data_IF_800271600723
#
_entry.id   IF_800271600723
#
_cell.length_a   1.000
_cell.length_b   1.000
_cell.length_c   1.000
_cell.angle_alpha   90.00
_cell.angle_beta   90.00
_cell.angle_gamma   90.00
#
_symmetry.space_group_name_H-M   'P 1'
#
loop_
_entity.id
_entity.type
_entity.pdbx_description
1 polymer ?
#
# COMPACT_ATOMS: atom_id res chain seq x y z
N UNK A 1 -29.22 -43.31 -0.22
CA UNK A 1 -27.83 -42.85 0.33
C UNK A 1 -27.79 -41.84 -0.89
N UNK A 2 -27.88 -40.49 -0.82
CA UNK A 2 -27.78 -39.95 -1.93
C UNK A 2 -26.79 -39.34 -2.73
N UNK A 3 -26.63 -39.75 -4.09
CA UNK A 3 -25.33 -39.58 -5.03
C UNK A 3 -25.62 -37.93 -5.20
N UNK A 4 -26.68 -36.82 -4.71
CA UNK A 4 -26.85 -35.82 -5.41
C UNK A 4 -25.88 -34.80 -4.19
N UNK A 5 -26.13 -35.20 -3.03
CA UNK A 5 -25.82 -34.59 -1.95
C UNK A 5 -23.77 -33.90 -2.23
N UNK A 6 -23.44 -35.30 -3.24
CA UNK A 6 -21.83 -34.87 -3.41
C UNK A 6 -22.06 -34.52 -4.12
N UNK A 7 -22.37 -34.39 -5.37
CA UNK A 7 -22.17 -33.40 -6.11
C UNK A 7 -22.39 -31.80 -6.29
N UNK A 8 -23.09 -31.51 -4.96
CA UNK A 8 -23.46 -29.89 -4.77
C UNK A 8 -22.84 -29.87 -4.07
N UNK A 9 -21.39 -30.51 -3.15
CA UNK A 9 -20.24 -30.30 -2.11
C UNK A 9 -18.75 -30.19 -3.35
N UNK A 10 -18.92 -30.53 -4.48
CA UNK A 10 -17.99 -30.71 -5.47
C UNK A 10 -18.18 -29.24 -6.27
N UNK A 11 -19.30 -28.50 -6.44
CA UNK A 11 -19.19 -26.93 -6.67
C UNK A 11 -19.30 -26.06 -5.80
N UNK A 12 -18.15 -25.54 -4.74
CA UNK A 12 -17.83 -24.65 -4.49
C UNK A 12 -17.21 -23.90 -5.63
N UNK A 13 -17.76 -22.59 -6.42
CA UNK A 13 -16.89 -21.92 -7.73
C UNK A 13 -16.70 -20.97 -6.45
N UNK A 14 -14.66 -21.35 -6.59
CA UNK A 14 -13.70 -21.09 -6.40
C UNK A 14 -13.24 -19.45 -8.02
N UNK A 15 -14.87 -19.51 -8.66
CA UNK A 15 -15.07 -18.40 -9.00
C UNK A 15 -15.28 -17.18 -8.45
N UNK A 16 -13.48 -16.66 -8.52
CA UNK A 16 -13.76 -15.29 -7.55
C UNK A 16 -14.79 -14.43 -8.66
N UNK A 17 -15.67 -13.88 -7.65
CA UNK A 17 -16.08 -13.39 -8.80
C UNK A 17 -15.60 -11.59 -9.37
N UNK A 18 -15.81 -11.29 -10.31
CA UNK A 18 -14.77 -10.76 -11.13
C UNK A 18 -14.73 -9.43 -10.17
N UNK A 19 -15.44 -9.03 -9.71
CA UNK A 19 -15.88 -7.45 -8.98
C UNK A 19 -14.37 -7.85 -8.11
N UNK A 20 -14.87 -9.33 -6.70
CA UNK A 20 -14.21 -9.17 -5.93
C UNK A 20 -12.61 -9.22 -6.43
N UNK A 21 -12.43 -9.78 -7.42
CA UNK A 21 -11.07 -9.47 -7.69
C UNK A 21 -10.31 -8.58 -8.28
N UNK A 22 -10.91 -7.51 -8.62
CA UNK A 22 -10.85 -5.93 -8.95
C UNK A 22 -10.13 -5.57 -7.34
N UNK A 23 -11.40 -4.98 -6.28
CA UNK A 23 -10.65 -5.24 -5.11
C UNK A 23 -9.67 -5.35 -4.55
N UNK A 24 -9.34 -6.74 -4.71
CA UNK A 24 -8.15 -7.25 -4.03
C UNK A 24 -6.63 -6.97 -5.07
N UNK A 25 -7.12 -6.72 -5.99
CA UNK A 25 -6.11 -5.82 -7.04
C UNK A 25 -5.35 -4.97 -6.72
N UNK A 26 -6.64 -3.97 -6.69
CA UNK A 26 -6.74 -2.50 -6.10
C UNK A 26 -5.48 -2.29 -4.74
N UNK A 27 -6.26 -2.99 -3.91
CA UNK A 27 -5.43 -2.86 -2.40
C UNK A 27 -3.47 -3.55 -2.55
N UNK A 28 -4.04 -4.28 -2.93
CA UNK A 28 -2.46 -5.26 -3.37
C UNK A 28 -1.75 -4.35 -3.99
N UNK A 29 -1.95 -3.23 -5.17
CA UNK A 29 -1.36 -2.09 -5.66
C UNK A 29 -1.20 -0.85 -4.99
N UNK A 30 -1.92 -0.63 -3.69
CA UNK A 30 -1.84 0.26 -2.89
C UNK A 30 -0.65 -0.12 -1.99
N UNK A 31 -0.80 -1.55 -1.19
CA UNK A 31 0.35 -1.90 -0.27
C UNK A 31 1.76 -2.19 -1.16
N UNK A 32 1.95 -2.31 -2.39
CA UNK A 32 2.69 -2.01 -3.06
C UNK A 32 3.55 -0.94 -3.27
N UNK A 33 2.37 -0.01 -3.58
CA UNK A 33 3.06 1.48 -3.76
C UNK A 33 3.78 1.67 -2.38
N UNK A 34 3.07 1.63 -0.99
CA UNK A 34 3.65 1.68 0.62
C UNK A 34 5.16 1.05 0.59
N UNK A 35 4.98 0.06 0.35
CA UNK A 35 6.49 -0.69 0.25
C UNK A 35 7.46 -0.26 -0.43
N UNK A 36 6.97 0.26 -1.69
CA UNK A 36 8.32 0.91 -2.93
C UNK A 36 8.58 2.52 -2.46
N UNK A 37 7.36 2.83 -1.96
CA UNK A 37 7.18 4.15 -1.36
C UNK A 37 8.31 3.95 0.18
N UNK A 38 7.92 3.10 1.05
CA UNK A 38 9.30 2.92 2.12
C UNK A 38 10.90 3.10 1.63
N UNK A 39 11.25 2.16 0.67
CA UNK A 39 12.25 1.41 0.11
C UNK A 39 13.10 3.47 -0.70
N UNK A 40 12.22 3.75 -1.10
CA UNK A 40 12.49 4.99 -1.95
C UNK A 40 12.88 6.04 -1.11
N UNK A 41 12.54 6.09 0.02
CA UNK A 41 12.17 7.21 0.88
C UNK A 41 13.48 6.88 1.67
N UNK A 42 13.56 5.87 2.54
CA UNK A 42 14.99 5.50 3.13
C UNK A 42 16.19 5.58 2.55
N UNK A 43 15.77 4.90 0.74
CA UNK A 43 17.30 4.95 -0.16
C UNK A 43 17.34 6.56 -0.10
N UNK A 44 16.55 7.56 -0.39
CA UNK A 44 16.38 8.94 -0.98
C UNK A 44 16.91 9.82 0.72
N UNK A 45 16.21 9.83 1.61
CA UNK A 45 16.95 9.59 3.12
C UNK A 45 18.56 9.62 3.26
N UNK A 46 18.77 8.11 2.98
CA UNK A 46 20.19 7.66 2.99
C UNK A 46 21.49 8.95 1.58
N UNK A 47 20.96 9.01 0.91
CA UNK A 47 21.66 9.23 0.18
C UNK A 47 22.32 10.93 0.40
N UNK A 48 20.78 11.64 0.57
CA UNK A 48 20.74 13.17 0.17
C UNK A 48 20.43 13.47 1.79
N UNK A 49 19.95 12.85 2.84
CA UNK A 49 19.44 13.70 4.49
C UNK A 49 18.14 13.76 4.19
N UNK A 50 18.14 13.88 5.93
CA UNK A 50 16.23 13.82 5.87
C UNK A 50 15.66 15.34 5.44
N UNK A 51 16.58 16.23 5.28
CA UNK A 51 15.76 17.68 4.21
C UNK A 51 15.36 17.18 3.20
N UNK A 52 15.84 16.04 2.25
CA UNK A 52 15.02 15.40 1.08
C UNK A 52 13.67 15.23 1.32
N UNK A 53 13.59 15.09 2.75
CA UNK A 53 11.77 14.63 2.74
C UNK A 53 11.21 15.84 2.65
N UNK A 54 10.03 15.99 1.42
CA UNK A 54 9.41 16.58 1.20
C UNK A 54 8.34 16.76 2.22
N UNK A 55 7.96 15.89 2.93
CA UNK A 55 7.32 15.58 4.12
C UNK A 55 7.52 16.25 5.54
N UNK A 56 7.04 17.64 5.98
CA UNK A 56 7.90 18.47 7.23
C UNK A 56 7.26 17.60 8.29
N UNK A 57 5.94 16.70 8.14
CA UNK A 57 5.82 15.99 9.47
C UNK A 57 6.53 14.98 9.42
N UNK A 58 7.13 13.85 8.46
CA UNK A 58 7.75 12.92 8.22
C UNK A 58 9.13 12.98 8.54
N UNK A 59 9.53 14.39 8.25
CA UNK A 59 11.35 14.65 8.61
C UNK A 59 10.98 14.99 9.93
N UNK A 60 9.90 15.99 10.13
CA UNK A 60 10.18 15.87 11.92
C UNK A 60 10.18 14.60 12.91
N UNK A 61 9.12 13.51 12.34
CA UNK A 61 9.11 12.86 12.66
C UNK A 61 10.18 11.76 12.77
N UNK A 62 11.19 12.05 12.13
CA UNK A 62 12.75 10.99 11.37
C UNK A 62 13.49 11.86 12.54
N UNK A 63 13.50 13.12 12.48
CA UNK A 63 14.90 13.94 13.37
C UNK A 63 14.49 13.76 14.91
N UNK A 64 13.27 13.44 14.94
CA UNK A 64 12.60 13.40 16.88
C UNK A 64 12.98 11.88 17.31
N UNK A 65 12.91 10.91 16.36
CA UNK A 65 12.67 9.21 16.61
C UNK A 65 13.94 8.49 15.60
N UNK A 66 14.45 8.96 15.15
CA UNK A 66 15.47 8.35 14.16
C UNK A 66 14.50 7.86 12.35
N UNK A 67 14.91 7.90 11.69
CA UNK A 67 14.88 7.85 9.91
C UNK A 67 13.94 6.06 10.36
N UNK A 68 14.51 5.19 10.78
CA UNK A 68 13.91 3.65 10.34
C UNK A 68 12.74 3.39 11.23
N UNK A 69 12.41 4.24 12.48
CA UNK A 69 11.17 3.85 13.59
C UNK A 69 10.26 5.14 12.53
N UNK A 70 10.61 6.09 12.38
CA UNK A 70 9.43 7.16 11.87
C UNK A 70 8.95 6.82 10.50
N UNK A 71 10.00 6.23 9.35
CA UNK A 71 9.63 6.07 8.45
C UNK A 71 8.35 4.42 8.54
N UNK A 72 9.06 3.40 9.06
CA UNK A 72 8.44 2.07 9.28
C UNK A 72 6.89 2.95 10.13
N UNK A 73 6.23 3.65 11.27
CA UNK A 73 5.45 3.71 11.89
C UNK A 73 4.66 4.52 10.54
N UNK A 74 5.13 5.59 9.78
CA UNK A 74 4.37 5.64 8.72
C UNK A 74 3.75 4.99 7.65
N UNK A 75 4.37 3.87 7.54
CA UNK A 75 4.01 3.09 6.57
C UNK A 75 3.38 2.05 6.87
N UNK A 76 3.56 1.49 8.25
CA UNK A 76 2.41 1.07 9.43
C UNK A 76 1.13 1.41 9.43
N UNK A 77 0.80 3.02 10.22
CA UNK A 77 -0.33 3.29 9.65
C UNK A 77 -0.74 3.61 8.48
N UNK A 78 -0.38 4.15 7.21
CA UNK A 78 -0.59 3.85 5.91
C UNK A 78 -1.25 2.66 5.15
N UNK A 79 -0.54 1.50 5.57
CA UNK A 79 -0.95 0.25 5.47
C UNK A 79 -2.43 0.19 6.19
N UNK A 80 -2.39 0.35 7.55
CA UNK A 80 -3.69 -0.08 8.38
C UNK A 80 -4.52 1.26 7.96
N UNK A 81 -4.81 1.97 7.09
CA UNK A 81 -5.41 3.02 6.91
C UNK A 81 -6.18 2.36 5.54
N UNK A 82 -5.09 1.80 4.58
CA UNK A 82 -5.80 0.84 3.57
C UNK A 82 -6.53 0.06 3.99
N UNK A 83 -6.21 -1.07 5.12
CA UNK A 83 -7.05 -2.14 5.15
C UNK A 83 -8.45 -1.71 5.75
N UNK A 84 -8.66 -0.50 6.73
CA UNK A 84 -9.66 -0.18 6.83
C UNK A 84 -10.47 0.39 5.57
N UNK A 85 -10.33 1.31 5.29
CA UNK A 85 -10.68 1.35 3.42
C UNK A 85 -10.81 0.03 2.71
N UNK A 86 -10.12 -1.15 2.81
CA UNK A 86 -10.55 -2.31 2.25
C UNK A 86 -11.89 -2.62 2.80
N UNK A 87 -11.67 -2.48 4.20
CA UNK A 87 -12.46 -3.29 4.86
C UNK A 87 -13.89 -2.46 4.86
N UNK A 88 -14.22 -1.10 4.88
CA UNK A 88 -15.44 -0.63 4.16
C UNK A 88 -15.49 -0.02 2.62
N UNK A 89 -15.05 -1.07 1.93
CA UNK A 89 -15.58 -1.22 0.55
C UNK A 89 -15.66 -0.08 -0.19
N UNK A 90 -14.36 0.97 0.06
CA UNK A 90 -14.24 2.01 -0.33
C UNK A 90 -12.65 2.19 -1.51
N UNK A 91 -13.14 1.32 -2.59
CA UNK A 91 -11.74 1.23 -3.65
C UNK A 91 -11.41 2.38 -4.39
N UNK A 92 -12.73 3.11 -4.80
CA UNK A 92 -12.16 4.40 -5.81
C UNK A 92 -10.98 5.40 -4.95
N UNK A 93 -11.36 5.31 -3.83
CA UNK A 93 -10.29 5.80 -2.84
C UNK A 93 -9.02 5.41 -2.51
N UNK A 94 -9.12 3.92 -2.32
CA UNK A 94 -7.92 3.30 -2.44
C UNK A 94 -7.05 3.51 -3.96
N UNK A 95 -7.57 3.28 -4.57
CA UNK A 95 -7.12 3.59 -6.24
C UNK A 95 -6.53 4.47 -6.78
N UNK A 96 -7.42 5.94 -6.35
CA UNK A 96 -7.17 7.43 -6.24
C UNK A 96 -5.32 7.58 -5.18
N UNK A 97 -5.61 7.05 -4.11
CA UNK A 97 -4.18 7.02 -2.85
C UNK A 97 -3.06 6.52 -3.66
N UNK A 98 -3.25 5.29 -4.59
CA UNK A 98 -1.74 4.32 -5.23
C UNK A 98 -1.58 5.64 -6.33
N UNK A 99 -2.85 6.42 -7.46
CA UNK A 99 -2.10 6.99 -7.97
C UNK A 99 -1.31 7.70 -7.27
N UNK A 100 -1.88 8.94 -5.82
CA UNK A 100 -1.14 9.54 -5.72
C UNK A 100 0.21 9.24 -5.21
N UNK A 101 0.04 8.18 -5.11
CA UNK A 101 1.61 7.83 -4.10
C UNK A 101 2.61 7.50 -5.27
N UNK A 102 2.00 6.75 -6.73
CA UNK A 102 3.14 6.91 -7.60
C UNK A 102 3.27 8.15 -8.18
N UNK A 103 2.37 9.24 -8.17
CA UNK A 103 2.69 10.59 -8.56
C UNK A 103 3.57 11.59 -8.05
N UNK A 104 3.28 11.07 -6.93
CA UNK A 104 4.22 12.16 -5.13
C UNK A 104 4.93 11.27 -4.52
N UNK A 105 5.34 10.17 -4.74
CA UNK A 105 6.33 9.73 -4.07
C UNK A 105 7.18 9.03 -5.15
N UNK A 106 6.98 7.78 -5.80
CA UNK A 106 7.67 6.89 -6.53
C UNK A 106 8.26 7.39 -7.51
N UNK A 107 7.44 8.42 -8.32
CA UNK A 107 8.17 8.98 -9.60
C UNK A 107 9.33 10.06 -9.38
N UNK A 108 8.61 10.79 -8.26
CA UNK A 108 9.63 12.17 -7.82
C UNK A 108 11.03 11.15 -7.06
N UNK A 109 11.23 10.21 -6.58
CA UNK A 109 12.41 9.89 -5.74
C UNK A 109 13.16 9.09 -7.14
N UNK A 110 12.26 7.79 -7.80
CA UNK A 110 12.85 7.42 -8.71
C UNK A 110 13.46 8.41 -9.73
N UNK A 111 13.00 9.42 -10.29
CA UNK A 111 13.86 10.22 -11.06
C UNK A 111 15.35 11.35 -10.14
N UNK A 112 15.22 10.95 -8.61
CA UNK A 112 16.43 12.10 -8.20
C UNK A 112 16.94 10.51 -7.70
N UNK A 113 16.90 9.47 -7.70
CA UNK A 113 18.10 8.08 -7.17
C UNK A 113 18.55 7.66 -8.40
N UNK A 114 18.24 7.94 -9.95
CA UNK A 114 18.18 7.05 -10.89
C UNK A 114 18.31 7.83 -11.96
#
# INVERSE_FOLDING_TARGET
>A
MEPRAQARIAQLPYALHPRMLGHQLVFAAFLLTQILDGILTYAGISAFGIAAEGNPLLGWLMASYGELIALAGAKILAAGCGVALYILAVDRLIAVLTLVYIGAALIPWTLILF
#
